data_IF_877672008719
#
_entry.id   IF_877672008719
#
_cell.length_a   1.000
_cell.length_b   1.000
_cell.length_c   1.000
_cell.angle_alpha   90.00
_cell.angle_beta   90.00
_cell.angle_gamma   90.00
#
_symmetry.space_group_name_H-M   'P 1'
#
loop_
_entity.id
_entity.type
_entity.pdbx_description
1 polymer ?
#
# COMPACT_ATOMS: atom_id res chain seq x y z
N UNK A 1 -22.83 -72.80 23.29
CA UNK A 1 -23.23 -72.25 21.39
C UNK A 1 -22.05 -70.88 21.48
N UNK A 2 -21.90 -70.04 22.50
CA UNK A 2 -20.82 -68.99 22.11
C UNK A 2 -19.42 -69.59 21.39
N UNK A 3 -18.82 -70.45 21.53
CA UNK A 3 -17.43 -70.62 21.25
C UNK A 3 -17.18 -70.58 19.58
N UNK A 4 -18.40 -71.60 19.14
CA UNK A 4 -18.71 -72.46 17.80
C UNK A 4 -19.02 -70.95 16.90
N UNK A 5 -19.57 -69.96 17.44
CA UNK A 5 -19.81 -68.99 16.79
C UNK A 5 -18.38 -68.22 16.14
N UNK A 6 -17.74 -67.55 17.44
CA UNK A 6 -15.93 -67.05 17.51
C UNK A 6 -15.05 -67.96 16.33
N UNK A 7 -15.07 -68.65 16.22
CA UNK A 7 -14.21 -69.77 15.57
C UNK A 7 -14.35 -69.74 13.79
N UNK A 8 -16.09 -69.62 13.92
CA UNK A 8 -16.41 -69.12 12.04
C UNK A 8 -16.07 -67.77 12.28
N UNK A 9 -16.00 -66.86 12.40
CA UNK A 9 -15.81 -65.88 12.37
C UNK A 9 -13.72 -65.80 12.13
N UNK A 10 -13.60 -66.29 12.91
CA UNK A 10 -11.80 -66.32 13.12
C UNK A 10 -11.81 -66.85 11.73
N UNK A 11 -12.21 -68.06 11.54
CA UNK A 11 -11.83 -68.14 9.97
C UNK A 11 -12.37 -68.10 8.75
N UNK A 12 -13.23 -67.18 8.71
CA UNK A 12 -13.99 -65.86 7.72
C UNK A 12 -12.86 -64.91 7.76
N UNK A 13 -12.55 -64.27 8.68
CA UNK A 13 -11.28 -63.44 8.77
C UNK A 13 -10.08 -64.03 8.45
N UNK A 14 -9.54 -64.94 8.35
CA UNK A 14 -8.35 -66.19 8.19
C UNK A 14 -8.21 -65.57 6.24
N UNK A 15 -9.83 -66.72 6.22
CA UNK A 15 -9.93 -66.83 4.55
C UNK A 15 -9.78 -65.27 4.26
N UNK A 16 -10.19 -64.16 4.13
CA UNK A 16 -10.36 -62.78 3.32
C UNK A 16 -9.11 -62.41 3.46
N UNK A 17 -7.68 -62.52 4.77
CA UNK A 17 -6.26 -62.12 4.79
C UNK A 17 -6.12 -62.96 3.62
N UNK A 18 -6.06 -64.54 3.13
CA UNK A 18 -5.57 -65.23 2.41
C UNK A 18 -5.58 -64.95 1.03
N UNK A 19 -7.17 -64.73 0.80
CA UNK A 19 -7.28 -63.56 -0.67
C UNK A 19 -6.81 -62.81 -0.66
N UNK A 20 -6.37 -61.52 0.13
CA UNK A 20 -5.76 -60.06 0.27
C UNK A 20 -4.50 -60.66 -0.49
N UNK A 21 -3.68 -61.54 0.47
CA UNK A 21 -2.57 -61.99 0.72
C UNK A 21 -2.13 -62.91 -0.75
N UNK A 22 -3.25 -63.21 -1.26
CA UNK A 22 -3.13 -63.87 -2.74
C UNK A 22 -3.29 -62.80 -3.94
N UNK A 23 -3.93 -61.68 -3.48
CA UNK A 23 -3.93 -60.57 -4.31
C UNK A 23 -2.56 -59.83 -4.27
N UNK A 24 -2.02 -59.99 -3.46
CA UNK A 24 -0.36 -58.84 -3.01
C UNK A 24 0.30 -59.68 -3.60
N UNK A 25 0.52 -61.25 -3.58
CA UNK A 25 1.81 -62.24 -4.31
C UNK A 25 1.21 -62.01 -6.03
N UNK A 26 0.16 -61.89 -6.37
CA UNK A 26 0.03 -61.77 -7.80
C UNK A 26 -0.13 -60.38 -8.25
N UNK A 27 0.60 -59.20 -7.92
CA UNK A 27 0.73 -57.76 -7.63
C UNK A 27 2.45 -58.00 -7.95
N UNK A 28 2.89 -58.78 -6.65
CA UNK A 28 4.17 -59.16 -6.36
C UNK A 28 5.04 -59.45 -7.42
N UNK A 29 4.67 -60.75 -7.82
CA UNK A 29 4.75 -61.32 -9.02
C UNK A 29 4.71 -60.97 -10.30
N UNK A 30 4.09 -59.94 -10.63
CA UNK A 30 3.72 -59.52 -11.67
C UNK A 30 4.85 -57.84 -11.75
N UNK A 31 5.47 -57.51 -10.63
CA UNK A 31 6.02 -56.38 -10.12
C UNK A 31 7.55 -56.75 -10.80
N UNK A 32 8.22 -58.25 -9.91
CA UNK A 32 8.88 -58.70 -10.26
C UNK A 32 9.46 -59.01 -11.68
N UNK A 33 8.37 -59.63 -12.81
CA UNK A 33 8.52 -59.97 -13.93
C UNK A 33 8.87 -58.65 -14.74
N UNK A 34 8.46 -57.58 -14.16
CA UNK A 34 9.03 -56.50 -15.31
C UNK A 34 10.23 -55.83 -14.67
N UNK A 35 10.96 -56.22 -13.39
CA UNK A 35 11.94 -55.52 -13.05
C UNK A 35 12.97 -56.69 -13.37
N UNK A 36 12.34 -57.84 -13.45
CA UNK A 36 13.64 -58.87 -14.63
C UNK A 36 13.51 -58.33 -15.50
N UNK A 37 12.54 -57.98 -16.69
CA UNK A 37 12.34 -57.74 -17.84
C UNK A 37 13.27 -56.19 -18.29
N UNK A 38 12.93 -55.48 -17.27
CA UNK A 38 13.89 -54.33 -17.64
C UNK A 38 15.30 -54.76 -17.14
N UNK A 39 15.84 -54.99 -16.24
CA UNK A 39 17.38 -55.54 -16.02
C UNK A 39 17.69 -56.16 -17.27
N UNK A 40 17.02 -57.05 -18.07
CA UNK A 40 17.56 -57.84 -19.77
C UNK A 40 17.67 -56.30 -20.53
N UNK A 41 17.48 -54.85 -20.02
CA UNK A 41 16.91 -54.26 -21.85
C UNK A 41 18.53 -53.81 -21.21
N UNK A 42 19.28 -53.30 -22.43
CA UNK A 42 20.35 -52.31 -22.58
C UNK A 42 20.18 -51.12 -22.39
N UNK A 43 21.54 -50.36 -21.53
CA UNK A 43 21.07 -49.08 -20.89
C UNK A 43 20.78 -48.06 -21.77
N UNK A 44 20.73 -48.31 -23.50
CA UNK A 44 20.05 -47.76 -24.48
C UNK A 44 18.74 -47.99 -24.19
N UNK A 45 18.01 -49.40 -24.06
CA UNK A 45 16.85 -49.17 -24.56
C UNK A 45 16.40 -48.83 -23.28
N UNK A 46 16.92 -49.31 -22.09
CA UNK A 46 16.07 -48.20 -21.09
C UNK A 46 16.22 -46.91 -21.09
N UNK A 47 16.87 -46.39 -21.60
CA UNK A 47 16.98 -44.31 -21.94
C UNK A 47 15.35 -44.35 -22.41
N UNK A 48 15.38 -45.34 -23.42
CA UNK A 48 14.36 -45.14 -24.94
C UNK A 48 13.13 -45.32 -24.02
N UNK A 49 12.73 -46.10 -23.26
CA UNK A 49 11.36 -46.53 -22.70
C UNK A 49 11.01 -45.47 -20.93
N UNK A 50 12.40 -45.32 -20.66
CA UNK A 50 11.75 -44.24 -19.94
C UNK A 50 11.54 -42.74 -19.97
N UNK A 51 12.26 -42.27 -21.63
CA UNK A 51 12.43 -41.03 -22.12
C UNK A 51 11.15 -40.42 -21.88
N UNK A 52 9.88 -40.57 -21.96
CA UNK A 52 9.21 -39.46 -21.99
C UNK A 52 8.41 -39.02 -19.85
N UNK A 53 8.59 -40.42 -18.98
CA UNK A 53 8.79 -40.20 -18.22
C UNK A 53 10.21 -39.55 -17.31
N UNK A 54 10.91 -39.61 -17.73
CA UNK A 54 12.32 -38.56 -17.41
C UNK A 54 11.88 -37.25 -17.41
N UNK A 55 11.52 -36.88 -19.02
CA UNK A 55 11.00 -35.75 -19.58
C UNK A 55 10.41 -35.23 -18.59
N UNK A 56 8.75 -35.58 -18.64
CA UNK A 56 8.14 -35.52 -17.81
C UNK A 56 8.00 -34.90 -15.79
N UNK A 57 9.08 -36.02 -15.56
CA UNK A 57 10.25 -35.44 -14.28
C UNK A 57 10.90 -33.93 -14.32
N UNK A 58 11.46 -33.79 -15.76
CA UNK A 58 12.25 -32.92 -15.74
C UNK A 58 11.37 -31.48 -15.77
N UNK A 59 10.25 -31.54 -17.04
CA UNK A 59 9.55 -30.60 -16.47
C UNK A 59 8.74 -30.26 -15.50
N UNK A 60 8.65 -31.45 -14.44
CA UNK A 60 8.15 -30.52 -13.40
C UNK A 60 8.79 -30.13 -12.49
N UNK A 61 10.26 -30.71 -12.02
CA UNK A 61 11.19 -30.19 -11.42
C UNK A 61 11.33 -28.86 -11.85
N UNK A 62 11.66 -28.60 -13.47
CA UNK A 62 11.76 -27.18 -13.85
C UNK A 62 10.27 -26.35 -13.06
N UNK A 63 9.36 -26.63 -13.46
CA UNK A 63 8.20 -26.40 -12.81
C UNK A 63 8.17 -25.83 -11.21
N UNK A 64 8.72 -26.24 -10.48
CA UNK A 64 8.47 -26.55 -8.99
C UNK A 64 9.89 -25.14 -9.02
N UNK A 65 11.18 -25.12 -9.67
CA UNK A 65 11.91 -24.37 -9.62
C UNK A 65 11.32 -23.22 -10.36
N UNK A 66 10.53 -23.18 -11.29
CA UNK A 66 10.28 -21.83 -11.24
C UNK A 66 9.32 -21.11 -10.37
N UNK A 67 8.04 -21.87 -10.08
CA UNK A 67 7.58 -21.65 -8.61
C UNK A 67 8.36 -21.03 -7.66
N UNK A 68 9.50 -21.99 -7.46
CA UNK A 68 10.54 -21.10 -6.00
C UNK A 68 11.34 -19.95 -6.42
N UNK A 69 11.13 -19.20 -8.08
CA UNK A 69 12.04 -18.55 -8.61
C UNK A 69 13.69 -18.93 -8.95
N UNK A 70 13.99 -20.19 -8.55
CA UNK A 70 15.13 -20.36 -8.98
C UNK A 70 15.54 -20.51 -9.99
N UNK A 71 15.42 -19.39 -11.23
CA UNK A 71 15.50 -19.52 -12.50
C UNK A 71 17.27 -20.11 -12.10
N UNK A 72 17.84 -20.05 -11.93
CA UNK A 72 19.25 -20.60 -12.05
C UNK A 72 19.38 -22.40 -11.75
N UNK A 73 18.71 -22.56 -11.64
CA UNK A 73 18.07 -24.22 -11.24
C UNK A 73 17.96 -24.43 -12.21
N UNK A 74 16.63 -23.97 -12.81
CA UNK A 74 16.08 -24.55 -14.04
C UNK A 74 16.68 -24.32 -15.11
N UNK A 75 17.79 -23.20 -15.61
CA UNK A 75 18.83 -22.93 -16.38
C UNK A 75 19.50 -24.38 -16.70
N UNK A 76 20.16 -24.23 -15.20
CA UNK A 76 21.24 -25.82 -15.02
C UNK A 76 20.39 -27.30 -15.88
N UNK A 77 19.19 -27.38 -15.09
CA UNK A 77 18.39 -28.29 -15.67
C UNK A 77 18.10 -28.46 -17.08
N UNK A 78 17.86 -27.40 -17.72
CA UNK A 78 17.79 -27.30 -19.30
C UNK A 78 19.04 -27.93 -19.87
N UNK A 79 19.73 -27.08 -19.50
CA UNK A 79 21.31 -27.77 -20.01
C UNK A 79 21.57 -29.12 -19.96
N UNK A 80 21.03 -29.70 -18.84
CA UNK A 80 21.44 -31.14 -18.35
C UNK A 80 20.05 -31.73 -19.74
N UNK A 81 19.39 -31.64 -19.83
CA UNK A 81 18.72 -31.82 -21.00
C UNK A 81 18.72 -32.03 -22.76
N UNK A 82 19.43 -30.65 -22.72
CA UNK A 82 20.08 -30.21 -24.28
C UNK A 82 21.49 -31.51 -24.44
N UNK A 83 21.83 -31.60 -22.97
CA UNK A 83 23.51 -32.52 -22.94
C UNK A 83 23.15 -33.71 -23.12
N UNK A 84 22.59 -34.55 -22.44
CA UNK A 84 22.63 -35.65 -21.92
C UNK A 84 21.64 -36.44 -22.90
N UNK A 85 20.74 -35.91 -23.55
CA UNK A 85 19.25 -36.24 -24.17
C UNK A 85 19.15 -35.96 -25.70
N UNK A 86 20.07 -34.70 -25.82
CA UNK A 86 19.79 -34.34 -27.79
C UNK A 86 18.69 -33.83 -27.37
N UNK A 87 17.67 -33.33 -27.01
CA UNK A 87 16.74 -32.47 -26.85
C UNK A 87 16.93 -31.10 -27.08
N UNK A 88 17.48 -30.86 -28.47
CA UNK A 88 17.78 -29.29 -28.07
C UNK A 88 16.01 -28.36 -28.44
N UNK A 89 15.30 -29.32 -29.22
CA UNK A 89 13.99 -28.20 -29.25
C UNK A 89 13.38 -28.06 -28.07
N UNK A 90 13.41 -29.03 -27.15
CA UNK A 90 12.76 -29.32 -25.60
C UNK A 90 13.10 -27.90 -25.26
N UNK A 91 14.43 -27.95 -25.10
CA UNK A 91 15.30 -27.24 -24.12
C UNK A 91 15.27 -25.77 -24.60
N UNK A 92 14.95 -25.68 -25.96
CA UNK A 92 14.65 -24.45 -26.41
C UNK A 92 13.55 -23.48 -26.63
N UNK A 93 12.15 -24.96 -25.96
CA UNK A 93 11.26 -24.43 -25.50
C UNK A 93 10.74 -23.74 -23.91
N UNK A 94 11.34 -24.98 -23.08
CA UNK A 94 11.78 -24.24 -21.97
C UNK A 94 12.63 -23.06 -21.51
N UNK A 95 13.65 -22.96 -21.73
CA UNK A 95 14.03 -21.73 -22.25
C UNK A 95 13.55 -20.71 -22.23
N UNK A 96 12.10 -20.34 -23.36
CA UNK A 96 11.63 -19.33 -23.88
C UNK A 96 10.21 -19.24 -22.33
N UNK A 97 10.07 -20.42 -22.04
CA UNK A 97 8.94 -20.67 -20.80
C UNK A 97 9.83 -19.63 -19.33
N UNK A 98 10.89 -20.15 -19.00
CA UNK A 98 11.80 -19.53 -18.07
C UNK A 98 11.95 -18.46 -18.38
N UNK A 99 12.22 -17.56 -19.41
CA UNK A 99 12.19 -16.14 -19.70
C UNK A 99 10.96 -15.64 -20.07
N UNK A 100 10.37 -16.42 -20.74
CA UNK A 100 8.55 -15.47 -19.97
C UNK A 100 8.23 -14.95 -18.44
N UNK A 101 8.49 -16.72 -17.61
CA UNK A 101 8.21 -16.19 -16.24
C UNK A 101 8.81 -15.06 -15.65
N UNK A 102 10.17 -15.29 -15.93
CA UNK A 102 11.15 -14.62 -15.14
C UNK A 102 11.17 -12.94 -15.67
N UNK A 103 10.52 -12.70 -16.67
CA UNK A 103 9.99 -11.64 -17.23
C UNK A 103 8.53 -11.16 -16.54
N UNK A 104 7.30 -11.91 -16.56
CA UNK A 104 6.42 -11.82 -15.80
C UNK A 104 6.71 -11.52 -14.62
N UNK A 105 7.08 -12.10 -13.71
CA UNK A 105 7.32 -12.12 -12.18
C UNK A 105 8.43 -11.09 -12.14
N UNK A 106 9.28 -10.17 -13.10
CA UNK A 106 9.92 -8.66 -13.05
C UNK A 106 9.07 -7.61 -13.38
N UNK A 107 7.92 -7.83 -14.13
CA UNK A 107 6.87 -7.22 -13.94
C UNK A 107 5.89 -6.36 -13.33
N UNK A 108 5.49 -7.97 -12.92
CA UNK A 108 4.85 -7.85 -11.33
C UNK A 108 4.88 -7.20 -9.98
N UNK A 109 6.60 -7.07 -10.03
CA UNK A 109 7.60 -6.36 -8.95
C UNK A 109 7.68 -5.58 -9.06
N UNK A 110 7.50 -4.56 -10.86
CA UNK A 110 7.84 -2.85 -11.14
C UNK A 110 6.53 -2.50 -11.07
N UNK A 111 5.05 -3.35 -10.96
CA UNK A 111 3.97 -3.49 -10.73
C UNK A 111 3.41 -2.87 -9.56
N UNK A 112 3.93 -3.92 -8.61
CA UNK A 112 3.97 -3.33 -6.97
C UNK A 112 4.64 -2.21 -6.79
N UNK A 113 6.07 -1.95 -7.12
CA UNK A 113 6.10 -1.23 -7.13
C UNK A 113 6.19 0.73 -7.22
N UNK A 114 5.42 0.80 -8.55
CA UNK A 114 4.43 1.51 -8.90
C UNK A 114 3.35 2.06 -8.18
N UNK A 115 2.54 0.56 -7.93
CA UNK A 115 1.74 0.68 -7.37
C UNK A 115 1.81 1.35 -5.35
N UNK A 116 2.77 1.03 -4.86
CA UNK A 116 3.81 1.44 -3.83
C UNK A 116 3.54 2.75 -4.42
N UNK A 117 4.34 3.32 -4.72
CA UNK A 117 4.61 5.12 -5.41
C UNK A 117 3.26 5.56 -5.38
N UNK A 118 2.63 5.18 -6.29
CA UNK A 118 1.56 6.35 -6.61
C UNK A 118 0.17 6.29 -4.99
N UNK A 119 0.62 5.12 -4.35
CA UNK A 119 -0.32 5.22 -2.88
C UNK A 119 0.30 6.18 -2.08
N UNK A 120 1.44 6.28 -1.93
CA UNK A 120 2.25 7.52 -1.81
C UNK A 120 2.16 8.83 -1.65
N UNK A 121 2.15 8.92 -3.42
CA UNK A 121 1.45 10.21 -3.98
C UNK A 121 -0.28 10.41 -3.57
N UNK A 122 -0.96 9.69 -3.30
CA UNK A 122 -2.19 9.82 -2.64
C UNK A 122 -2.20 10.38 -1.65
N UNK A 123 -1.02 10.09 -0.64
CA UNK A 123 -0.91 10.51 1.06
C UNK A 123 -0.13 12.04 0.52
N UNK A 124 0.15 12.64 -0.42
CA UNK A 124 0.64 13.83 -0.37
C UNK A 124 2.17 13.79 -0.07
N UNK A 125 3.08 12.74 0.18
CA UNK A 125 4.22 13.25 0.13
C UNK A 125 5.22 12.69 -1.31
N UNK A 126 5.01 14.05 -1.85
CA UNK A 126 5.67 14.29 -3.32
C UNK A 126 7.25 13.87 -2.93
N UNK A 127 7.81 14.38 -2.13
CA UNK A 127 8.84 14.15 -1.68
C UNK A 127 9.71 12.60 -1.65
N UNK A 128 9.00 12.00 -1.13
CA UNK A 128 9.02 10.56 -1.07
C UNK A 128 8.85 9.61 -2.35
N UNK A 129 8.01 9.81 -2.73
CA UNK A 129 7.34 9.27 -3.98
C UNK A 129 8.60 9.61 -5.06
N UNK A 130 8.96 11.06 -5.11
CA UNK A 130 10.07 11.27 -6.13
C UNK A 130 11.62 10.46 -5.98
N UNK A 131 11.81 10.92 -4.98
CA UNK A 131 13.22 9.80 -4.41
C UNK A 131 12.67 8.85 -4.62
N UNK A 132 11.63 7.63 -4.71
CA UNK A 132 11.12 6.21 -4.87
C UNK A 132 11.53 6.23 -6.48
N UNK A 133 10.51 6.66 -6.97
CA UNK A 133 11.02 6.88 -8.65
C UNK A 133 12.38 6.83 -9.14
N UNK A 134 13.10 8.12 -8.88
CA UNK A 134 14.42 8.02 -9.24
C UNK A 134 15.15 6.84 -8.89
N UNK A 135 14.84 5.72 -7.91
CA UNK A 135 15.82 5.19 -7.36
C UNK A 135 15.25 4.12 -8.06
N UNK A 136 14.12 3.72 -8.62
CA UNK A 136 13.53 2.61 -9.52
C UNK A 136 14.01 3.11 -10.74
N UNK A 137 14.23 4.47 -10.77
CA UNK A 137 14.60 4.68 -12.62
C UNK A 137 16.44 4.37 -13.01
N UNK A 138 16.88 4.01 -11.36
CA UNK A 138 18.25 3.58 -11.53
C UNK A 138 18.77 2.19 -11.83
N UNK A 139 17.83 1.50 -11.33
CA UNK A 139 17.21 -0.14 -11.18
C UNK A 139 16.92 -0.52 -12.27
N UNK A 140 15.96 0.57 -13.36
CA UNK A 140 15.32 0.13 -14.51
C UNK A 140 15.24 1.15 -15.49
N UNK A 141 16.28 1.27 -15.91
CA UNK A 141 16.48 2.64 -16.93
C UNK A 141 15.85 2.34 -18.30
N UNK A 142 15.11 1.16 -18.83
CA UNK A 142 14.86 1.02 -19.67
C UNK A 142 13.47 0.66 -19.83
N UNK A 143 12.56 0.55 -18.52
CA UNK A 143 11.32 -0.19 -18.38
C UNK A 143 10.47 1.23 -18.38
N UNK A 144 9.31 1.51 -19.31
CA UNK A 144 8.62 2.73 -20.03
C UNK A 144 7.55 3.07 -18.60
N UNK A 145 7.18 2.16 -17.92
CA UNK A 145 6.52 2.32 -16.74
C UNK A 145 6.97 3.09 -15.90
N UNK A 146 8.04 2.78 -15.42
CA UNK A 146 9.34 3.69 -14.56
C UNK A 146 9.55 4.76 -14.68
N UNK A 147 9.79 5.04 -16.36
CA UNK A 147 10.36 6.26 -16.90
C UNK A 147 9.11 7.53 -16.92
N UNK A 148 7.60 6.37 -17.52
CA UNK A 148 6.44 7.80 -16.65
C UNK A 148 6.28 8.30 -15.50
N UNK A 149 7.04 8.08 -14.37
CA UNK A 149 6.72 8.19 -12.74
C UNK A 149 6.98 9.36 -12.42
N UNK A 150 8.04 10.04 -12.62
CA UNK A 150 8.46 11.49 -12.51
C UNK A 150 7.30 12.41 -13.13
N UNK A 151 6.63 12.32 -14.15
CA UNK A 151 5.90 12.76 -14.85
C UNK A 151 4.25 12.51 -14.28
N UNK A 152 4.01 11.40 -13.88
CA UNK A 152 2.69 10.96 -13.35
C UNK A 152 2.61 12.11 -11.63
N UNK A 153 3.86 11.72 -11.23
CA UNK A 153 3.89 12.69 -9.77
C UNK A 153 3.55 13.82 -9.85
N UNK A 154 4.00 14.50 -10.97
CA UNK A 154 3.74 16.07 -11.47
C UNK A 154 2.60 16.25 -11.58
N UNK A 155 2.51 15.44 -12.36
CA UNK A 155 0.61 15.46 -13.25
C UNK A 155 -0.25 15.47 -11.87
N UNK A 156 -0.18 14.67 -10.98
CA UNK A 156 -1.05 14.48 -9.82
C UNK A 156 -0.91 15.74 -8.58
N UNK A 157 0.56 16.48 -8.37
CA UNK A 157 0.77 17.56 -7.81
C UNK A 157 -0.35 18.50 -8.41
N UNK A 158 -0.17 18.95 -9.48
CA UNK A 158 -0.22 20.00 -10.35
C UNK A 158 -2.49 19.97 -10.46
N UNK A 159 -2.55 18.57 -10.80
CA UNK A 159 -4.22 18.52 -10.29
C UNK A 159 -4.71 18.60 -9.12
N UNK A 160 -3.69 18.28 -7.79
CA UNK A 160 -4.24 19.18 -6.10
C UNK A 160 -4.49 20.17 -6.26
N UNK A 161 -3.11 21.27 -7.06
CA UNK A 161 -3.11 22.37 -7.00
C UNK A 161 -4.19 23.38 -7.41
N UNK A 162 -4.32 22.96 -8.75
CA UNK A 162 -5.99 23.32 -9.71
C UNK A 162 -6.90 23.24 -8.36
N UNK A 163 -7.06 21.87 -8.16
CA UNK A 163 -8.81 21.43 -6.85
C UNK A 163 -8.47 22.08 -5.73
N UNK A 164 -7.11 22.58 -5.13
CA UNK A 164 -7.40 23.47 -4.05
C UNK A 164 -7.78 24.81 -4.34
N UNK A 165 -6.86 25.22 -5.57
CA UNK A 165 -7.31 27.11 -6.28
C UNK A 165 -8.86 27.28 -6.67
N UNK A 166 -9.45 26.29 -7.14
CA UNK A 166 -10.80 25.85 -7.25
C UNK A 166 -11.83 26.10 -6.06
N UNK A 167 -11.31 25.13 -4.81
CA UNK A 167 -11.89 24.89 -3.69
C UNK A 167 -11.84 26.29 -2.82
N UNK A 168 -10.59 26.81 -3.02
CA UNK A 168 -10.43 28.23 -2.77
C UNK A 168 -11.45 29.30 -2.97
N UNK A 169 -11.74 29.94 -4.55
CA UNK A 169 -12.52 30.49 -5.29
C UNK A 169 -13.49 30.46 -4.84
N UNK A 170 -14.32 28.76 -4.54
CA UNK A 170 -15.59 28.11 -4.12
C UNK A 170 -15.58 28.79 -2.61
N UNK A 171 -15.05 28.97 -1.88
CA UNK A 171 -15.05 29.26 -0.42
C UNK A 171 -15.31 30.34 -0.41
N UNK A 172 -14.74 31.55 -1.07
CA UNK A 172 -14.44 33.19 -1.42
C UNK A 172 -15.69 33.50 -1.65
N UNK A 173 -16.16 32.78 -2.69
CA UNK A 173 -17.78 33.26 -3.78
C UNK A 173 -18.55 33.19 -1.84
N UNK A 174 -18.69 31.87 -1.15
CA UNK A 174 -19.73 31.43 -0.31
C UNK A 174 -19.09 32.37 0.61
N UNK A 175 -17.42 33.36 0.92
CA UNK A 175 -17.60 33.97 1.88
C UNK A 175 -17.32 32.87 3.08
N UNK A 176 -17.27 31.84 3.07
CA UNK A 176 -16.67 30.90 4.14
C UNK A 176 -14.90 31.41 4.37
N UNK A 177 -14.95 31.98 5.36
CA UNK A 177 -13.19 32.90 5.38
C UNK A 177 -12.30 31.90 6.42
N UNK A 178 -12.94 30.82 7.17
CA UNK A 178 -12.21 29.61 7.65
C UNK A 178 -11.78 28.51 7.07
N UNK A 179 -12.74 28.26 5.73
CA UNK A 179 -11.85 27.19 4.80
C UNK A 179 -11.36 28.27 3.84
N UNK A 180 -11.23 29.12 3.79
CA UNK A 180 -11.04 29.85 2.50
C UNK A 180 -9.17 30.07 2.98
N UNK A 181 -8.87 30.25 4.35
CA UNK A 181 -7.62 30.50 5.22
C UNK A 181 -7.16 28.88 5.23
N UNK A 182 -7.64 27.98 5.74
CA UNK A 182 -7.30 27.03 5.63
C UNK A 182 -6.67 26.58 3.79
N UNK A 183 -7.17 26.71 3.33
CA UNK A 183 -6.87 26.38 2.03
C UNK A 183 -5.77 27.10 1.39
N UNK A 184 -5.60 28.17 1.68
CA UNK A 184 -4.54 28.95 1.61
C UNK A 184 -3.33 28.52 1.89
N UNK A 185 -3.85 28.41 3.46
CA UNK A 185 -2.12 27.75 4.14
C UNK A 185 -2.16 25.97 3.34
N UNK A 186 -3.14 25.36 2.58
CA UNK A 186 -2.42 23.87 2.17
C UNK A 186 -1.85 24.56 0.62
N UNK A 187 -2.25 25.49 0.07
CA UNK A 187 -1.69 26.18 -1.32
C UNK A 187 -0.32 26.55 -0.80
N UNK A 188 -0.13 27.37 0.02
CA UNK A 188 1.58 27.96 0.07
C UNK A 188 2.21 26.89 -0.05
N UNK A 189 2.08 25.73 0.12
CA UNK A 189 3.28 24.68 -0.21
C UNK A 189 3.15 23.75 -1.41
N UNK A 190 2.71 24.65 -2.40
CA UNK A 190 2.49 24.45 -4.04
C UNK A 190 2.46 25.51 -4.99
N UNK A 191 2.53 26.87 -4.48
CA UNK A 191 2.46 27.99 -4.77
C UNK A 191 3.66 28.38 -5.32
N UNK A 192 4.20 29.12 -6.92
CA UNK A 192 5.51 29.56 -6.57
C UNK A 192 5.05 30.88 -6.34
N UNK A 193 6.25 31.82 -6.47
CA UNK A 193 6.28 33.31 -5.85
C UNK A 193 5.48 34.30 -6.80
N UNK A 194 5.69 33.87 -8.32
CA UNK A 194 4.72 34.64 -8.93
C UNK A 194 3.25 34.40 -8.79
N UNK A 195 2.67 33.12 -8.44
CA UNK A 195 1.11 32.73 -8.47
C UNK A 195 0.61 32.96 -7.44
N UNK A 196 1.60 32.93 -6.33
CA UNK A 196 1.33 33.64 -4.95
C UNK A 196 1.27 35.10 -4.92
N UNK A 197 1.55 35.89 -5.54
CA UNK A 197 1.42 37.62 -6.00
C UNK A 197 -0.23 37.68 -6.00
N UNK A 198 -0.14 37.02 -7.41
CA UNK A 198 -1.62 36.94 -7.91
C UNK A 198 -2.78 36.49 -7.25
N UNK A 199 -2.82 35.95 -6.17
CA UNK A 199 -3.51 35.49 -5.38
C UNK A 199 -3.45 36.22 -3.86
N UNK A 200 -2.39 37.42 -3.93
CA UNK A 200 -2.10 38.06 -2.60
C UNK A 200 -3.29 39.06 -2.26
N UNK A 201 -3.88 39.92 -3.16
CA UNK A 201 -4.92 40.85 -3.08
C UNK A 201 -6.54 40.01 -2.53
N UNK A 202 -6.33 38.66 -3.01
CA UNK A 202 -7.38 37.83 -2.52
C UNK A 202 -7.82 37.19 -0.91
N UNK A 203 -6.01 36.66 -0.96
CA UNK A 203 -6.04 36.67 0.31
C UNK A 203 -5.61 37.17 1.34
N UNK A 204 -5.39 38.88 1.08
CA UNK A 204 -5.09 39.81 1.83
C UNK A 204 -6.78 39.91 2.60
N UNK A 205 -7.66 39.87 1.90
CA UNK A 205 -9.00 40.58 1.88
C UNK A 205 -9.87 39.20 2.65
N UNK A 206 -9.78 38.02 2.52
CA UNK A 206 -9.77 37.27 3.13
C UNK A 206 -9.63 37.04 4.67
N UNK A 207 -8.19 37.49 5.01
CA UNK A 207 -7.52 37.84 6.28
C UNK A 207 -8.00 39.57 7.31
N UNK A 208 -8.31 39.96 6.18
CA UNK A 208 -8.96 41.24 6.75
C UNK A 208 -10.42 40.94 6.90
N UNK A 209 -11.41 40.41 6.19
CA UNK A 209 -12.70 39.86 6.40
C UNK A 209 -12.24 38.98 7.61
N UNK A 210 -11.74 37.57 8.22
CA UNK A 210 -11.30 37.02 9.54
C UNK A 210 -11.06 38.04 10.30
N UNK A 211 -10.51 38.86 10.68
CA UNK A 211 -9.87 39.81 11.76
C UNK A 211 -11.09 41.11 12.07
N UNK A 212 -11.84 41.14 10.79
CA UNK A 212 -13.20 42.13 11.29
C UNK A 212 -14.32 40.79 12.03
N UNK A 213 -14.12 39.51 11.45
CA UNK A 213 -14.97 39.08 12.09
C UNK A 213 -14.81 38.28 13.75
N UNK A 214 -13.98 38.22 14.12
CA UNK A 214 -12.89 38.23 15.26
C UNK A 214 -13.09 39.44 15.95
N UNK A 215 -12.99 40.45 15.62
CA UNK A 215 -13.38 42.31 16.31
C UNK A 215 -14.87 42.01 16.22
N UNK A 216 -15.73 41.99 15.74
CA UNK A 216 -16.83 41.74 15.62
C UNK A 216 -17.56 40.75 17.05
N UNK A 217 -16.66 39.86 17.30
CA UNK A 217 -17.01 38.64 18.73
C UNK A 217 -16.70 39.34 19.53
N UNK A 218 -15.39 39.87 19.36
CA UNK A 218 -14.95 40.19 20.72
C UNK A 218 -15.85 41.27 21.51
N UNK A 219 -16.19 42.81 20.45
CA UNK A 219 -17.30 43.44 21.11
C UNK A 219 -18.44 42.48 21.40
N UNK A 220 -19.27 42.00 21.03
CA UNK A 220 -20.23 41.24 21.38
C UNK A 220 -20.14 40.38 22.76
N UNK A 221 -18.86 40.07 22.41
CA UNK A 221 -18.93 39.27 24.11
C UNK A 221 -18.23 40.24 25.29
N UNK A 222 -17.88 40.98 24.82
CA UNK A 222 -17.39 42.37 25.45
C UNK A 222 -19.14 43.25 25.92
N UNK A 223 -20.05 43.50 25.05
CA UNK A 223 -21.11 44.17 25.46
C UNK A 223 -22.15 43.10 26.14
N UNK A 224 -21.98 42.14 25.68
CA UNK A 224 -23.18 40.88 26.64
C UNK A 224 -22.34 40.22 27.89
N UNK A 225 -21.13 40.87 28.38
CA UNK A 225 -20.50 40.64 29.76
C UNK A 225 -19.91 39.30 29.59
N UNK A 226 -19.59 38.54 28.76
CA UNK A 226 -19.02 37.24 28.81
C UNK A 226 -17.54 37.48 28.32
N UNK A 227 -17.14 37.74 29.84
CA UNK A 227 -15.88 37.92 29.99
C UNK A 227 -14.41 37.33 29.90
N UNK A 228 -15.29 35.79 29.69
CA UNK A 228 -14.18 34.82 29.67
C UNK A 228 -14.39 34.79 28.13
N UNK A 229 -15.00 34.95 27.22
CA UNK A 229 -14.72 34.24 25.94
C UNK A 229 -14.83 35.44 25.46
N UNK A 230 -14.33 37.10 25.98
CA UNK A 230 -14.04 37.98 25.39
C UNK A 230 -12.23 37.76 25.61
N UNK A 231 -11.84 37.06 26.66
CA UNK A 231 -10.67 37.04 26.77
C UNK A 231 -9.72 36.17 25.52
N UNK A 232 -10.68 34.89 25.58
CA UNK A 232 -10.34 34.34 24.58
C UNK A 232 -10.12 34.86 23.20
N UNK A 233 -11.24 35.32 22.80
CA UNK A 233 -11.60 36.17 21.28
C UNK A 233 -10.10 36.91 20.76
N UNK A 234 -9.90 37.98 21.71
CA UNK A 234 -8.88 38.72 22.25
C UNK A 234 -7.31 38.36 22.27
N UNK A 235 -7.18 36.94 23.13
CA UNK A 235 -5.76 36.23 22.74
C UNK A 235 -5.79 35.69 21.87
N UNK A 236 -7.28 35.31 21.04
CA UNK A 236 -6.70 34.58 19.16
C UNK A 236 -6.35 35.40 19.00
N UNK A 237 -7.40 36.93 18.37
CA UNK A 237 -6.41 38.25 17.64
C UNK A 237 -5.27 38.72 17.75
N UNK A 238 -4.46 38.41 19.12
CA UNK A 238 -3.20 38.68 19.53
C UNK A 238 -2.32 37.96 19.18
N UNK A 239 -2.51 36.80 18.91
CA UNK A 239 -1.87 35.63 18.13
C UNK A 239 -1.75 35.29 16.77
N UNK A 240 -2.84 35.81 16.40
CA UNK A 240 -2.99 35.51 14.70
C UNK A 240 -2.55 36.65 13.76
N UNK A 241 -2.99 38.00 14.40
CA UNK A 241 -2.84 39.36 13.85
C UNK A 241 -1.98 40.07 14.57
N UNK A 242 -0.62 39.81 15.29
CA UNK A 242 0.33 40.65 16.14
C UNK A 242 0.45 42.02 16.22
N UNK A 243 0.56 42.15 14.82
CA UNK A 243 1.13 43.78 14.02
C UNK A 243 -0.06 44.32 13.62
N UNK A 244 -1.95 44.18 13.63
CA UNK A 244 -2.70 44.77 13.68
C UNK A 244 -3.07 45.21 14.60
N UNK A 245 -3.73 46.82 14.17
CA UNK A 245 -4.00 48.04 15.15
C UNK A 245 -5.30 47.57 16.01
N UNK A 246 -5.98 46.37 15.52
CA UNK A 246 -6.57 45.57 16.60
C UNK A 246 -6.55 44.80 17.86
N UNK A 247 -5.23 44.18 17.30
CA UNK A 247 -4.88 43.65 18.60
C UNK A 247 -3.69 44.20 19.36
N UNK A 248 -3.50 45.88 19.13
CA UNK A 248 -2.69 46.84 20.21
C UNK A 248 -4.24 46.82 21.19
N UNK A 249 -4.93 47.22 20.21
CA UNK A 249 -6.13 48.11 20.94
C UNK A 249 -6.66 47.09 21.97
N UNK A 250 -6.96 45.42 21.27
CA UNK A 250 -7.11 44.08 22.45
C UNK A 250 -6.22 43.74 23.67
N UNK A 251 -4.86 44.22 23.69
CA UNK A 251 -3.56 43.99 24.25
C UNK A 251 -4.10 45.32 25.47
N UNK A 252 -4.29 46.48 25.23
CA UNK A 252 -4.50 47.03 26.06
C UNK A 252 -5.85 47.09 26.95
N UNK A 253 -6.96 46.47 26.45
CA UNK A 253 -7.97 46.24 27.28
C UNK A 253 -8.00 44.82 27.72
N UNK A 254 -7.12 44.09 27.44
CA UNK A 254 -7.18 42.29 28.14
C UNK A 254 -6.71 42.59 29.76
N UNK A 255 -6.10 43.35 29.92
CA UNK A 255 -5.60 43.30 31.69
C UNK A 255 -6.95 43.58 32.20
N UNK A 256 -8.16 44.68 31.94
CA UNK A 256 -9.28 44.92 32.18
C UNK A 256 -10.22 43.85 32.42
N UNK A 257 -10.49 43.59 31.16
CA UNK A 257 -10.86 41.82 30.95
C UNK A 257 -10.73 40.92 31.68
N UNK A 258 -9.23 40.48 31.94
CA UNK A 258 -8.70 39.31 33.10
C UNK A 258 -9.45 39.81 34.29
N UNK A 259 -9.47 40.78 34.78
CA UNK A 259 -9.72 41.24 36.30
C UNK A 259 -10.88 40.94 36.37
N UNK A 260 -12.28 41.25 35.15
CA UNK A 260 -13.52 41.27 35.02
C UNK A 260 -13.83 39.92 35.30
N UNK A 261 -13.28 39.18 34.54
CA UNK A 261 -13.38 37.74 34.08
C UNK A 261 -12.88 36.88 36.02
N UNK A 262 -11.71 37.26 36.29
CA UNK A 262 -11.69 36.51 37.43
C UNK A 262 -12.47 36.99 38.56
N UNK A 263 -13.74 38.06 38.66
CA UNK A 263 -14.41 38.54 39.47
C UNK A 263 -15.70 37.83 39.12
N UNK A 264 -15.84 37.75 38.08
CA UNK A 264 -17.65 37.22 37.56
C UNK A 264 -17.09 35.46 38.12
N UNK A 265 -15.58 34.96 37.69
CA UNK A 265 -15.48 33.47 38.25
C UNK A 265 -15.92 33.44 39.82
N UNK A 266 -15.34 34.16 40.55
CA UNK A 266 -15.32 34.31 42.20
C UNK A 266 -17.07 34.48 42.52
N UNK A 267 -17.97 35.42 42.09
CA UNK A 267 -19.26 35.72 42.33
C UNK A 267 -19.68 34.17 41.83
N UNK A 268 -19.65 33.40 40.92
CA UNK A 268 -20.30 31.96 40.57
C UNK A 268 -20.09 31.00 41.38
N UNK A 269 -18.64 31.27 41.77
CA UNK A 269 -17.95 30.21 43.04
C UNK A 269 -18.73 30.34 44.05
N UNK A 270 -18.50 31.78 44.49
CA UNK A 270 -19.38 32.18 45.83
C UNK A 270 -21.12 31.65 45.69
N UNK A 271 -21.62 31.90 44.63
CA UNK A 271 -22.91 31.50 44.68
C UNK A 271 -23.40 30.09 44.85
N UNK A 272 -22.21 29.45 44.02
CA UNK A 272 -22.45 27.67 44.07
C UNK A 272 -21.68 27.00 45.62
N UNK A 273 -21.06 27.61 46.49
CA UNK A 273 -20.75 27.28 47.51
C UNK A 273 -21.88 27.86 48.80
N UNK A 274 -22.88 28.43 48.55
CA UNK A 274 -23.87 28.98 49.56
C UNK A 274 -25.45 28.18 49.17
N UNK A 275 -25.07 27.14 48.03
CA UNK A 275 -26.56 25.77 48.13
C UNK A 275 -25.80 24.98 48.98
#
# INVERSE_FOLDING_TARGET
>A
MKVIVANAESVGASARRMDDMESLMADQVQSSKSMVDLGKLSDQAKSLVFRESEIEAFREAIHADLMSQDYKSAERLIESIEGKFGYADEAARLRSEVEATRKATLDEKIDSAVARIMKTTEHRDWARASREAKRLMRLFPDNPKIASLPERIQTARMQRKRDLLQSYGEAVRKNDVDLSIKMLKELDMYLEPHEAGALAESARGVFKAKLHNLGVQFAIRVTEEQWSGAVAAGEEIIREYPNSRMAQEVREKLSTLRAKAAQQAQQSNKAYNAQ
#
